data_IF_646818956045
#
_entry.id   IF_646818956045
#
_cell.length_a   1.000
_cell.length_b   1.000
_cell.length_c   1.000
_cell.angle_alpha   90.00
_cell.angle_beta   90.00
_cell.angle_gamma   90.00
#
_symmetry.space_group_name_H-M   'P 1'
#
loop_
_entity.id
_entity.type
_entity.pdbx_description
1 polymer ?
#
# COMPACT_ATOMS: atom_id res chain seq x y z
N UNK A 1 -13.70 6.82 -11.35
CA UNK A 1 -12.74 7.80 -12.14
C UNK A 1 -13.17 6.60 -13.33
N UNK A 2 -12.64 5.37 -12.81
CA UNK A 2 -12.08 4.69 -14.14
C UNK A 2 -13.27 3.68 -15.19
N UNK A 3 -14.39 4.37 -14.57
CA UNK A 3 -15.22 3.93 -15.06
C UNK A 3 -15.63 4.60 -16.36
N UNK A 4 -15.42 6.13 -16.10
CA UNK A 4 -15.62 7.09 -16.88
C UNK A 4 -14.53 6.24 -18.48
N UNK A 5 -13.51 5.80 -18.34
CA UNK A 5 -12.68 5.55 -19.21
C UNK A 5 -12.95 4.04 -19.50
N UNK A 6 -14.21 3.04 -19.05
CA UNK A 6 -14.51 1.96 -19.69
C UNK A 6 -13.92 0.93 -18.93
N UNK A 7 -13.35 1.67 -17.77
CA UNK A 7 -12.72 0.57 -16.62
C UNK A 7 -13.41 -0.07 -15.46
N UNK A 8 -13.72 -1.32 -15.45
CA UNK A 8 -14.31 -1.87 -14.10
C UNK A 8 -13.91 -2.18 -13.59
N UNK A 9 -14.32 -2.13 -11.83
CA UNK A 9 -13.52 -3.14 -11.00
C UNK A 9 -14.47 -4.14 -10.48
N UNK A 10 -14.01 -5.23 -10.30
CA UNK A 10 -14.92 -5.96 -9.05
C UNK A 10 -13.64 -6.24 -8.33
N UNK A 11 -14.59 -5.94 -6.18
CA UNK A 11 -13.73 -5.99 -5.61
C UNK A 11 -13.74 -7.43 -5.07
N UNK A 12 -12.77 -7.72 -3.86
CA UNK A 12 -13.01 -9.20 -3.18
C UNK A 12 -12.13 -8.79 -2.03
N UNK A 13 -12.49 -10.03 -0.74
CA UNK A 13 -11.99 -9.41 -0.17
C UNK A 13 -10.42 -10.07 0.11
N UNK A 14 -9.80 -9.30 0.85
CA UNK A 14 -8.12 -9.80 0.50
C UNK A 14 -7.71 -11.19 1.62
N UNK A 15 -9.12 -11.66 1.86
CA UNK A 15 -9.02 -12.97 2.60
C UNK A 15 -9.68 -13.97 2.12
N UNK A 16 -10.20 -13.68 0.68
CA UNK A 16 -10.88 -14.30 -0.37
C UNK A 16 -11.10 -15.89 -0.08
N UNK A 17 -11.16 -16.85 -0.85
CA UNK A 17 -11.14 -18.56 -0.50
C UNK A 17 -10.41 -17.81 -2.16
N UNK A 18 -9.99 -19.52 -2.60
CA UNK A 18 -9.48 -19.67 -4.29
C UNK A 18 -10.87 -19.89 -4.67
N UNK A 19 -12.14 -20.37 -4.24
CA UNK A 19 -13.43 -20.31 -5.09
C UNK A 19 -13.86 -19.03 -5.47
N UNK A 20 -13.89 -18.15 -4.24
CA UNK A 20 -14.59 -16.68 -4.51
C UNK A 20 -13.64 -16.54 -5.52
N UNK A 21 -11.99 -15.96 -5.27
CA UNK A 21 -11.26 -15.39 -6.50
C UNK A 21 -11.80 -15.95 -7.83
N UNK A 22 -12.10 -17.36 -8.02
CA UNK A 22 -11.71 -17.87 -9.06
C UNK A 22 -13.77 -17.25 -9.82
N UNK A 23 -14.50 -16.95 -9.03
CA UNK A 23 -16.03 -16.64 -9.12
C UNK A 23 -15.73 -15.06 -9.59
N UNK A 24 -14.50 -14.67 -9.21
CA UNK A 24 -14.91 -13.07 -9.54
C UNK A 24 -14.41 -12.50 -11.03
N UNK A 25 -13.70 -13.89 -11.66
CA UNK A 25 -13.30 -13.37 -12.60
C UNK A 25 -14.25 -13.31 -14.00
N UNK A 26 -14.30 -12.47 -14.74
CA UNK A 26 -15.02 -12.05 -15.91
C UNK A 26 -13.83 -12.66 -17.01
N UNK A 27 -14.96 -12.98 -18.39
CA UNK A 27 -14.35 -12.86 -19.54
C UNK A 27 -13.22 -11.83 -20.02
N UNK A 28 -13.81 -10.36 -19.65
CA UNK A 28 -12.99 -9.05 -19.92
C UNK A 28 -12.21 -8.53 -19.00
N UNK A 29 -11.98 -9.26 -17.75
CA UNK A 29 -10.71 -9.49 -16.52
C UNK A 29 -9.45 -9.65 -17.50
N UNK A 30 -8.55 -8.19 -17.13
CA UNK A 30 -7.49 -7.96 -17.69
C UNK A 30 -6.23 -7.54 -16.52
N UNK A 31 -6.15 -7.79 -15.32
CA UNK A 31 -5.35 -7.62 -14.41
C UNK A 31 -6.43 -8.01 -13.28
N UNK A 32 -5.50 -8.85 -11.92
CA UNK A 32 -5.48 -9.05 -10.31
C UNK A 32 -4.91 -7.67 -9.79
N UNK A 33 -5.20 -6.82 -8.83
CA UNK A 33 -4.33 -6.14 -8.16
C UNK A 33 -4.68 -6.03 -6.57
N UNK A 34 -3.30 -5.75 -6.23
CA UNK A 34 -3.89 -5.95 -4.74
C UNK A 34 -2.58 -4.94 -4.24
N UNK A 35 -2.60 -4.83 -2.55
CA UNK A 35 -1.28 -4.00 -2.11
C UNK A 35 -0.53 -4.87 -1.09
N UNK A 36 0.39 -4.99 -0.49
CA UNK A 36 1.20 -6.15 -0.07
C UNK A 36 0.92 -5.64 1.81
N UNK A 37 0.95 -4.38 1.80
CA UNK A 37 -0.01 -4.38 3.16
C UNK A 37 -0.98 -3.20 2.66
N UNK A 38 -2.02 -3.08 3.05
CA UNK A 38 -3.21 -2.10 2.90
C UNK A 38 -3.30 -1.06 3.66
N UNK A 39 -3.70 0.22 3.41
CA UNK A 39 -3.98 1.33 3.91
C UNK A 39 -5.52 1.85 3.87
N UNK A 40 -6.08 1.69 4.86
CA UNK A 40 -5.37 1.97 6.71
C UNK A 40 -5.12 0.50 7.05
N UNK A 41 -6.66 -0.44 6.62
CA UNK A 41 -6.51 -1.24 7.18
C UNK A 41 -5.54 -2.32 8.11
N UNK A 42 -4.49 -2.33 7.09
CA UNK A 42 -3.13 -3.03 7.63
C UNK A 42 -3.40 -4.81 7.07
N UNK A 43 -4.23 -4.97 6.26
CA UNK A 43 -4.19 -6.54 6.11
C UNK A 43 -3.06 -7.27 4.68
N UNK A 44 -2.99 -7.95 5.10
CA UNK A 44 -1.76 -8.23 4.29
C UNK A 44 -2.32 -9.73 3.18
N UNK A 45 -1.44 -8.80 2.03
CA UNK A 45 -2.02 -10.15 0.37
C UNK A 45 -1.46 -11.33 1.17
N UNK A 46 -1.88 -12.66 0.47
CA UNK A 46 -1.83 -13.93 -0.14
C UNK A 46 -1.29 -13.53 -1.35
N UNK A 47 0.06 -13.47 -1.56
CA UNK A 47 1.01 -12.89 -2.76
C UNK A 47 0.73 -14.65 -3.74
N UNK A 48 1.21 -15.50 -2.97
CA UNK A 48 1.09 -16.49 -3.67
C UNK A 48 -0.34 -17.02 -4.17
N UNK A 49 -1.45 -17.02 -3.57
CA UNK A 49 -2.79 -18.03 -3.72
C UNK A 49 -3.45 -16.37 -4.97
N UNK A 50 -3.07 -15.29 -4.63
CA UNK A 50 -3.38 -14.42 -5.93
C UNK A 50 -2.87 -14.64 -7.51
N UNK A 51 -1.51 -14.68 -7.11
CA UNK A 51 -0.49 -15.37 -8.42
C UNK A 51 -1.27 -16.12 -8.97
N UNK A 52 -1.08 -17.36 -8.41
CA UNK A 52 -1.97 -18.50 -8.88
C UNK A 52 -3.22 -18.45 -9.30
N UNK A 53 -4.38 -18.02 -8.61
CA UNK A 53 -5.27 -17.68 -9.71
C UNK A 53 -5.54 -16.84 -10.47
N UNK A 54 -4.74 -15.92 -10.45
CA UNK A 54 -4.30 -15.20 -11.60
C UNK A 54 -4.52 -15.63 -12.90
N UNK A 55 -2.63 -16.44 -12.66
CA UNK A 55 -2.33 -16.96 -13.73
C UNK A 55 -3.27 -18.17 -14.89
N UNK A 56 -3.76 -18.68 -13.36
CA UNK A 56 -4.91 -20.35 -14.15
C UNK A 56 -5.80 -19.26 -14.76
N UNK A 57 -6.28 -18.09 -14.52
CA UNK A 57 -7.27 -17.47 -15.29
C UNK A 57 -6.38 -16.56 -16.75
N UNK A 58 -4.79 -16.49 -16.91
CA UNK A 58 -4.31 -16.20 -17.99
C UNK A 58 -3.95 -14.47 -17.79
N UNK A 59 -4.51 -14.32 -16.62
CA UNK A 59 -4.21 -12.93 -16.05
C UNK A 59 -3.16 -12.54 -15.29
N UNK A 60 -2.17 -11.40 -15.39
CA UNK A 60 -1.02 -10.70 -14.55
C UNK A 60 -1.52 -10.17 -13.47
N UNK A 61 -0.79 -10.86 -12.20
CA UNK A 61 -0.91 -9.88 -10.81
C UNK A 61 -0.13 -8.69 -10.05
N UNK A 62 -0.93 -7.98 -10.54
CA UNK A 62 0.47 -6.53 -10.13
C UNK A 62 0.19 -5.90 -8.46
N UNK A 63 0.95 -5.54 -7.98
CA UNK A 63 0.74 -5.41 -6.49
C UNK A 63 1.64 -4.43 -6.20
N UNK A 64 0.76 -3.70 -5.15
CA UNK A 64 1.10 -1.92 -4.92
C UNK A 64 2.50 -2.35 -3.55
N UNK A 65 3.48 -2.17 -3.50
CA UNK A 65 4.49 -2.90 -2.44
C UNK A 65 4.85 -1.53 -1.96
N UNK A 66 4.30 -0.60 -1.95
CA UNK A 66 4.84 1.31 -1.33
C UNK A 66 5.04 0.71 0.17
N UNK A 67 4.45 0.20 0.90
CA UNK A 67 4.40 0.18 2.79
C UNK A 67 5.58 -0.85 2.53
N UNK A 68 5.79 -1.62 1.94
CA UNK A 68 6.74 -2.81 2.68
C UNK A 68 7.73 -2.33 1.88
N UNK A 69 8.57 -1.67 0.59
CA UNK A 69 9.27 -0.92 0.07
C UNK A 69 9.98 -2.81 -0.33
N UNK A 70 10.83 -2.66 -1.66
CA UNK A 70 11.90 -3.85 -1.67
C UNK A 70 12.61 -4.27 -0.89
N UNK A 71 12.75 -3.22 0.56
CA UNK A 71 13.55 -3.79 1.94
C UNK A 71 12.81 -4.73 2.34
N UNK A 72 11.54 -4.84 2.45
CA UNK A 72 11.01 -5.89 3.76
C UNK A 72 10.28 -6.55 2.67
N UNK A 73 9.52 -6.34 1.62
CA UNK A 73 9.24 -7.26 0.56
C UNK A 73 9.44 -7.11 -0.90
N UNK A 74 9.42 -8.14 -1.28
CA UNK A 74 9.79 -8.43 -2.75
C UNK A 74 8.85 -9.52 -3.96
N UNK A 75 7.22 -8.79 -3.98
CA UNK A 75 6.48 -9.68 -4.28
C UNK A 75 6.97 -10.05 -5.40
N UNK A 76 7.56 -10.30 -6.66
CA UNK A 76 8.11 -10.73 -7.48
C UNK A 76 8.82 -12.21 -7.38
N UNK A 77 9.06 -12.17 -6.18
CA UNK A 77 10.15 -13.99 -5.55
C UNK A 77 8.82 -14.59 -5.11
N UNK A 78 7.78 -13.79 -4.71
CA UNK A 78 5.98 -14.58 -4.48
C UNK A 78 5.38 -14.72 -5.52
N UNK A 79 5.24 -14.43 -6.86
CA UNK A 79 4.58 -14.43 -7.83
C UNK A 79 4.01 -13.40 -8.57
N UNK A 80 4.45 -12.50 -7.98
CA UNK A 80 3.58 -11.03 -8.64
C UNK A 80 4.37 -10.54 -9.94
N UNK A 81 3.25 -10.55 -10.94
CA UNK A 81 3.71 -10.18 -12.26
C UNK A 81 4.76 -9.09 -12.22
N UNK A 82 3.71 -7.80 -11.43
CA UNK A 82 4.19 -6.39 -12.05
C UNK A 82 4.13 -5.97 -10.34
N UNK A 83 5.06 -5.06 -10.31
CA UNK A 83 4.97 -4.74 -8.95
C UNK A 83 4.99 -3.04 -9.24
N UNK A 84 4.29 -1.99 -8.23
CA UNK A 84 4.08 -0.64 -8.60
C UNK A 84 4.51 -0.31 -7.06
N UNK A 85 5.22 1.00 -6.84
CA UNK A 85 5.38 1.59 -5.21
C UNK A 85 4.97 3.09 -5.90
N UNK A 86 4.27 3.91 -4.98
CA UNK A 86 4.37 5.53 -4.83
C UNK A 86 6.03 5.66 -4.28
N UNK A 87 6.72 6.73 -5.17
CA UNK A 87 8.16 6.42 -4.60
C UNK A 87 7.79 7.70 -3.71
N UNK A 88 6.61 8.91 -3.59
CA UNK A 88 6.30 9.78 -2.44
C UNK A 88 6.87 9.64 -1.08
N UNK A 89 6.35 8.06 -0.94
CA UNK A 89 6.21 7.53 0.63
C UNK A 89 7.57 7.12 0.81
N UNK A 90 7.83 6.07 1.78
CA UNK A 90 8.98 5.48 2.38
C UNK A 90 10.17 5.85 0.90
N UNK A 91 10.10 5.29 -0.03
CA UNK A 91 11.48 5.79 -1.09
C UNK A 91 11.85 7.24 -1.26
N UNK A 92 11.08 8.36 -1.14
CA UNK A 92 11.45 9.46 -0.87
C UNK A 92 11.88 9.77 0.50
N UNK A 93 10.73 9.35 0.96
CA UNK A 93 11.05 9.56 2.66
C UNK A 93 10.74 10.90 3.76
N UNK A 94 10.50 11.60 2.38
CA UNK A 94 10.59 13.44 3.28
C UNK A 94 9.04 13.73 3.06
N UNK A 95 8.43 13.18 2.15
CA UNK A 95 7.39 13.96 1.49
C UNK A 95 8.04 15.28 0.07
N UNK A 96 8.85 14.79 -0.13
CA UNK A 96 9.51 16.59 -0.55
C UNK A 96 9.46 16.22 -2.61
N UNK A 97 8.59 14.80 -3.11
CA UNK A 97 8.47 14.69 -4.77
C UNK A 97 7.36 13.85 -4.51
N UNK A 98 6.73 14.05 -5.54
CA UNK A 98 5.58 13.28 -6.10
C UNK A 98 5.94 12.33 -6.98
N UNK A 99 5.82 11.02 -7.16
CA UNK A 99 6.17 10.07 -7.91
C UNK A 99 5.73 8.40 -8.00
N UNK A 100 6.72 7.93 -8.96
CA UNK A 100 6.10 6.49 -8.94
C UNK A 100 6.82 5.61 -9.46
N UNK A 101 7.04 4.57 -9.42
CA UNK A 101 7.63 3.30 -10.03
C UNK A 101 6.82 2.53 -10.30
N UNK A 102 7.60 1.26 -11.78
CA UNK A 102 6.65 0.80 -12.21
C UNK A 102 7.79 -0.70 -12.67
N UNK A 103 7.87 -2.05 -11.94
CA UNK A 103 8.85 -3.06 -12.39
C UNK A 103 7.94 -3.77 -12.51
N UNK A 104 8.51 -4.23 -13.79
CA UNK A 104 8.14 -5.60 -14.49
C UNK A 104 9.12 -6.85 -14.05
N UNK A 105 8.64 -7.59 -13.73
CA UNK A 105 9.00 -9.35 -13.40
C UNK A 105 9.68 -9.71 -14.59
N UNK A 106 8.85 -9.58 -15.91
CA UNK A 106 9.55 -9.87 -17.26
C UNK A 106 9.42 -11.71 -17.20
N UNK A 107 8.19 -12.09 -16.49
CA UNK A 107 7.78 -13.50 -16.91
C UNK A 107 6.50 -13.83 -17.28
N UNK A 108 5.85 -12.57 -17.39
CA UNK A 108 4.26 -13.25 -17.73
C UNK A 108 4.14 -13.23 -19.31
N UNK A 109 3.46 -14.43 -19.95
CA UNK A 109 3.92 -14.34 -21.22
C UNK A 109 2.63 -13.82 -21.88
N UNK A 110 2.87 -12.34 -22.25
CA UNK A 110 1.65 -11.86 -22.79
C UNK A 110 1.26 -12.77 -24.37
N UNK A 111 2.30 -13.62 -25.21
CA UNK A 111 1.85 -13.73 -26.44
C UNK A 111 0.79 -15.19 -26.01
N UNK A 112 0.90 -16.06 -25.20
CA UNK A 112 0.36 -16.96 -24.64
C UNK A 112 -0.84 -16.47 -24.67
N UNK A 113 -1.29 -15.30 -24.06
CA UNK A 113 -2.58 -14.62 -24.01
C UNK A 113 -3.19 -13.39 -24.99
N UNK A 114 -2.46 -13.83 -26.06
CA UNK A 114 -2.37 -12.66 -26.85
C UNK A 114 -4.33 -11.87 -27.20
N UNK A 115 -5.21 -12.88 -27.13
CA UNK A 115 -6.51 -12.29 -27.78
C UNK A 115 -6.61 -11.56 -26.27
N UNK A 116 -6.35 -11.39 -25.19
CA UNK A 116 -6.62 -10.63 -24.08
C UNK A 116 -5.60 -9.24 -23.78
N UNK A 117 -4.67 -9.51 -24.80
CA UNK A 117 -3.89 -8.41 -24.59
C UNK A 117 -3.49 -8.07 -26.19
N UNK A 118 -4.38 -7.26 -26.76
CA UNK A 118 -3.95 -6.92 -28.15
C UNK A 118 -3.07 -6.16 -28.13
N UNK A 119 -2.93 -4.59 -27.00
CA UNK A 119 -2.26 -3.49 -27.06
C UNK A 119 -0.46 -3.92 -27.06
N UNK A 120 -0.65 -5.55 -26.86
CA UNK A 120 0.93 -5.75 -26.68
C UNK A 120 1.04 -7.00 -27.80
N UNK A 121 0.15 -7.54 -28.28
CA UNK A 121 0.03 -8.58 -28.87
C UNK A 121 -0.22 -8.65 -30.54
N UNK A 122 -0.09 -7.52 -31.02
CA UNK A 122 -1.40 -6.99 -32.09
C UNK A 122 -0.04 -5.64 -32.49
N UNK A 123 0.19 -5.38 -34.36
CA UNK A 123 1.06 -4.44 -34.45
C UNK A 123 0.70 -3.15 -33.71
N UNK A 124 1.05 -2.26 -33.36
CA UNK A 124 0.87 -0.77 -33.34
C UNK A 124 1.37 0.13 -33.92
N UNK A 125 0.08 0.25 -34.69
CA UNK A 125 0.28 2.11 -35.84
C UNK A 125 0.94 3.31 -35.12
N UNK A 126 0.78 3.69 -33.87
CA UNK A 126 1.01 5.08 -33.28
C UNK A 126 3.25 4.75 -32.69
N UNK A 127 3.13 3.40 -32.88
CA UNK A 127 4.72 2.91 -32.81
C UNK A 127 5.18 1.91 -34.54
N UNK A 128 5.02 2.51 -35.66
CA UNK A 128 5.29 2.21 -36.88
C UNK A 128 5.13 0.94 -36.72
N UNK A 129 4.23 0.51 -36.27
CA UNK A 129 3.65 -1.27 -36.95
C UNK A 129 4.15 -2.18 -36.09
N UNK A 130 5.17 -1.88 -34.90
CA UNK A 130 5.74 -2.67 -34.33
C UNK A 130 4.25 -3.92 -33.13
N UNK A 131 5.00 -5.25 -32.98
CA UNK A 131 4.14 -6.15 -32.10
C UNK A 131 5.33 -6.28 -31.05
N UNK A 132 4.76 -4.99 -29.44
CA UNK A 132 5.69 -5.10 -28.67
C UNK A 132 5.73 -6.31 -27.92
N UNK A 133 5.15 -7.37 -27.86
CA UNK A 133 5.37 -9.01 -27.59
C UNK A 133 6.28 -9.33 -28.01
N UNK A 134 6.26 -9.47 -29.98
CA UNK A 134 7.25 -10.34 -30.66
C UNK A 134 8.25 -9.64 -30.53
N UNK A 135 8.41 -8.28 -30.43
CA UNK A 135 9.75 -7.55 -30.95
C UNK A 135 11.08 -7.51 -28.87
N UNK A 136 10.21 -7.32 -28.25
CA UNK A 136 10.55 -7.43 -27.05
C UNK A 136 10.28 -8.18 -26.11
N UNK A 137 10.08 -9.34 -26.56
CA UNK A 137 9.48 -10.48 -25.71
C UNK A 137 8.89 -10.76 -24.38
N UNK A 138 8.93 -10.95 -23.17
CA UNK A 138 7.96 -11.23 -22.25
C UNK A 138 8.69 -10.37 -21.23
N UNK A 139 9.61 -10.30 -21.52
CA UNK A 139 11.28 -9.13 -20.68
C UNK A 139 10.68 -8.27 -20.77
N UNK A 140 10.21 -7.41 -21.97
CA UNK A 140 10.73 -6.28 -22.42
C UNK A 140 9.05 -5.53 -22.79
N UNK A 141 8.40 -6.49 -23.00
CA UNK A 141 7.17 -5.63 -23.89
C UNK A 141 6.42 -4.49 -22.95
N UNK A 142 5.99 -5.14 -22.00
CA UNK A 142 5.25 -4.26 -21.37
C UNK A 142 5.83 -2.75 -20.86
N UNK A 143 7.48 -3.13 -20.11
CA UNK A 143 7.44 -1.75 -19.72
C UNK A 143 8.38 -1.09 -20.97
N UNK A 144 8.50 -1.41 -21.92
CA UNK A 144 8.80 -1.09 -23.30
C UNK A 144 7.27 0.01 -23.54
N UNK A 145 6.32 -0.63 -23.54
CA UNK A 145 5.25 0.10 -23.74
C UNK A 145 5.03 1.15 -22.95
N UNK A 146 4.52 1.08 -21.52
CA UNK A 146 5.24 1.94 -20.74
C UNK A 146 6.12 3.20 -20.71
N UNK A 147 6.87 2.99 -21.48
CA UNK A 147 7.81 3.95 -21.28
C UNK A 147 8.23 4.76 -22.77
N UNK A 148 8.17 3.82 -23.91
CA UNK A 148 8.11 4.35 -25.28
C UNK A 148 6.71 4.99 -25.89
N UNK A 149 5.80 4.76 -25.04
CA UNK A 149 4.53 5.33 -25.77
C UNK A 149 4.05 5.76 -24.44
N UNK A 150 3.21 5.13 -23.79
CA UNK A 150 2.36 5.77 -22.91
C UNK A 150 2.74 6.79 -22.00
N UNK A 151 4.16 6.88 -21.16
CA UNK A 151 5.19 7.83 -20.81
C UNK A 151 5.18 9.11 -21.18
N UNK A 152 5.86 8.71 -22.56
CA UNK A 152 5.82 9.89 -23.35
C UNK A 152 4.66 10.85 -23.61
N UNK A 153 3.46 10.08 -24.11
CA UNK A 153 2.32 10.70 -25.01
C UNK A 153 1.40 11.14 -23.91
N UNK A 154 1.70 10.64 -22.35
CA UNK A 154 0.86 11.28 -21.58
C UNK A 154 1.11 12.22 -20.49
N UNK A 155 3.29 12.18 -21.06
CA UNK A 155 3.76 12.58 -19.99
C UNK A 155 3.71 12.52 -18.79
N UNK A 156 3.59 11.55 -17.90
CA UNK A 156 3.48 11.08 -16.70
C UNK A 156 5.32 10.44 -16.57
N UNK A 157 6.23 11.45 -16.25
CA UNK A 157 7.45 11.17 -16.36
C UNK A 157 7.75 12.19 -14.77
N UNK A 158 8.49 11.98 -14.05
CA UNK A 158 9.06 12.84 -12.85
C UNK A 158 10.50 14.00 -13.42
N UNK A 159 10.22 15.32 -12.93
CA UNK A 159 11.01 15.89 -13.22
C UNK A 159 12.44 15.86 -12.83
N UNK A 160 13.51 15.95 -13.69
CA UNK A 160 15.08 15.67 -13.44
C UNK A 160 15.19 15.99 -11.67
N UNK A 161 14.91 16.85 -11.07
CA UNK A 161 14.89 17.42 -9.82
C UNK A 161 14.06 16.52 -8.64
N UNK A 162 12.73 16.25 -9.36
CA UNK A 162 12.37 15.16 -8.11
C UNK A 162 13.01 13.53 -8.15
N UNK A 163 14.15 13.31 -9.50
CA UNK A 163 14.63 11.77 -9.78
C UNK A 163 15.75 12.00 -8.97
N UNK A 164 16.43 13.33 -8.66
CA UNK A 164 17.73 13.56 -7.70
C UNK A 164 17.27 13.49 -6.35
N UNK A 165 16.01 13.86 -5.74
CA UNK A 165 15.49 13.89 -4.45
C UNK A 165 15.18 12.23 -4.10
N UNK A 166 14.29 11.71 -4.93
CA UNK A 166 13.87 10.00 -4.93
C UNK A 166 15.76 9.37 -5.04
N UNK A 167 16.11 9.76 -5.64
CA UNK A 167 17.66 9.20 -5.38
C UNK A 167 18.67 9.19 -4.18
N UNK A 168 18.44 10.13 -3.49
CA UNK A 168 19.06 10.47 -2.17
C UNK A 168 18.22 9.69 -1.26
N UNK A 169 16.85 9.71 -1.34
CA UNK A 169 15.78 8.92 -0.51
C UNK A 169 16.30 7.66 -0.49
N UNK A 170 16.59 6.96 -2.00
CA UNK A 170 16.48 5.39 -1.87
C UNK A 170 18.00 5.05 -1.49
N UNK A 171 19.18 5.59 -1.24
CA UNK A 171 20.61 5.65 -0.95
C UNK A 171 20.30 5.59 0.40
N UNK A 172 19.33 5.81 1.60
CA UNK A 172 19.25 5.61 2.96
C UNK A 172 17.58 4.62 3.15
N UNK A 173 17.29 4.12 1.80
CA UNK A 173 16.09 3.48 2.69
C UNK A 173 16.54 2.12 3.31
N UNK A 174 17.37 1.55 2.83
CA UNK A 174 17.84 0.03 3.46
C UNK A 174 18.21 0.34 5.38
N UNK A 175 18.61 1.88 5.78
CA UNK A 175 19.04 1.98 7.09
C UNK A 175 17.61 2.64 7.52
N UNK A 176 16.49 3.29 6.79
CA UNK A 176 15.37 3.98 7.66
C UNK A 176 14.27 2.88 7.54
N UNK A 177 13.99 1.71 6.69
CA UNK A 177 13.12 1.15 6.80
C UNK A 177 13.19 0.44 8.41
N UNK A 178 14.07 -0.56 8.80
CA UNK A 178 14.26 -1.19 9.78
C UNK A 178 13.67 0.22 10.89
N UNK A 179 14.35 1.39 11.01
CA UNK A 179 14.00 1.92 12.20
C UNK A 179 12.39 1.93 12.27
N UNK A 180 11.60 2.36 10.88
CA UNK A 180 10.08 2.82 10.91
C UNK A 180 9.22 1.21 11.19
N UNK A 181 10.05 0.18 10.87
CA UNK A 181 9.62 -1.34 11.61
C UNK A 181 9.82 -1.19 13.25
N UNK A 182 10.93 -1.13 13.57
CA UNK A 182 11.14 -0.77 15.16
C UNK A 182 9.92 0.08 15.76
N UNK A 183 9.87 1.42 15.07
CA UNK A 183 9.41 1.81 15.74
C UNK A 183 7.45 1.54 16.12
N UNK A 184 7.21 1.29 14.77
CA UNK A 184 5.72 0.76 14.29
C UNK A 184 5.62 -0.66 14.81
N UNK A 185 6.43 -1.76 15.51
CA UNK A 185 6.20 -2.46 16.30
C UNK A 185 6.37 -2.05 17.96
N UNK A 186 7.27 -1.28 18.47
CA UNK A 186 6.76 -0.51 19.54
C UNK A 186 5.86 0.04 20.16
N UNK A 187 5.51 0.56 19.27
CA UNK A 187 4.28 1.55 19.78
C UNK A 187 3.14 0.50 19.35
N UNK A 188 3.08 -0.49 18.21
CA UNK A 188 2.06 -1.24 18.31
C UNK A 188 1.94 -2.01 19.51
N UNK A 189 3.19 -2.43 20.12
CA UNK A 189 3.11 -3.48 21.47
C UNK A 189 2.63 -2.41 22.84
N UNK A 190 2.50 -1.27 22.44
CA UNK A 190 2.03 -0.61 23.73
C UNK A 190 0.60 0.03 23.58
N UNK A 191 0.10 0.51 22.39
CA UNK A 191 -1.16 0.30 22.23
C UNK A 191 -2.15 -0.83 22.45
N UNK A 192 -1.74 -1.92 21.85
CA UNK A 192 -1.77 -2.96 21.70
C UNK A 192 -2.48 -3.18 23.80
N UNK A 193 -1.73 -3.37 24.81
CA UNK A 193 -1.41 -2.92 26.32
C UNK A 193 -2.16 -2.25 26.61
N UNK A 194 -2.59 -0.75 25.85
CA UNK A 194 -2.91 0.17 26.79
C UNK A 194 -4.62 0.18 26.86
N UNK A 195 -5.36 0.72 28.32
CA UNK A 195 -6.76 0.15 28.60
C UNK A 195 -7.86 1.26 27.82
N UNK A 196 -7.36 2.39 27.44
CA UNK A 196 -8.38 3.39 26.38
C UNK A 196 -8.00 2.80 24.68
N UNK A 197 -7.31 1.52 24.46
CA UNK A 197 -7.01 1.09 23.01
C UNK A 197 -8.12 0.54 22.67
N UNK A 198 -8.98 0.21 21.76
CA UNK A 198 -9.66 -0.42 21.90
C UNK A 198 -9.36 -2.08 20.47
N UNK A 199 -8.65 -1.60 19.89
CA UNK A 199 -8.16 -2.64 19.02
C UNK A 199 -6.56 -1.71 18.32
N UNK A 200 -6.07 -3.10 17.64
CA UNK A 200 -4.76 -2.22 16.79
C UNK A 200 -4.45 -3.31 15.68
N UNK A 201 -4.45 -2.68 14.54
CA UNK A 201 -4.41 -2.74 13.08
C UNK A 201 -2.56 -3.35 13.38
N UNK A 202 -1.50 -4.12 13.35
CA UNK A 202 -0.56 -3.75 13.10
C UNK A 202 -0.20 -5.34 12.65
N UNK A 203 0.03 -6.12 11.36
CA UNK A 203 0.48 -7.35 11.19
C UNK A 203 1.70 -8.33 11.86
N UNK A 204 2.89 -7.33 12.46
CA UNK A 204 3.56 -7.54 13.56
C UNK A 204 3.16 -8.37 14.66
N UNK A 205 2.29 -7.85 15.13
CA UNK A 205 1.71 -8.20 16.51
C UNK A 205 1.22 -9.60 16.17
N UNK A 206 1.70 -10.84 17.38
CA UNK A 206 0.97 -12.23 17.32
C UNK A 206 -0.12 -12.48 17.42
N UNK A 207 -1.03 -11.64 17.89
CA UNK A 207 -2.51 -11.54 18.38
C UNK A 207 -3.36 -11.19 17.05
N UNK A 208 -2.50 -10.29 16.00
CA UNK A 208 -2.52 -9.74 14.68
C UNK A 208 -3.44 -11.61 13.61
N UNK A 209 -4.81 -11.25 13.05
CA UNK A 209 -4.65 -12.96 11.82
C UNK A 209 -4.17 -12.80 11.09
N UNK A 210 -3.35 -11.43 10.49
CA UNK A 210 -2.28 -11.71 9.93
C UNK A 210 -0.90 -11.69 9.98
N UNK A 211 -0.49 -12.21 10.87
CA UNK A 211 0.89 -12.67 11.66
C UNK A 211 1.75 -13.38 10.69
N UNK A 212 1.30 -14.64 11.12
CA UNK A 212 1.72 -15.95 10.15
C UNK A 212 2.21 -15.70 8.53
N UNK A 213 0.94 -14.75 8.04
CA UNK A 213 1.50 -14.50 6.59
C UNK A 213 2.24 -13.03 6.56
N UNK A 214 2.27 -12.01 7.26
CA UNK A 214 3.60 -11.45 7.63
C UNK A 214 4.68 -11.92 7.40
N UNK A 215 4.98 -12.69 8.44
CA UNK A 215 6.09 -13.80 8.74
C UNK A 215 6.38 -14.39 7.56
N UNK A 216 5.63 -14.60 7.07
CA UNK A 216 6.17 -15.02 5.19
C UNK A 216 6.52 -14.44 4.48
N UNK A 217 5.91 -13.75 4.20
CA UNK A 217 5.99 -12.39 3.10
C UNK A 217 7.00 -11.20 3.40
N UNK A 218 7.04 -10.87 4.57
CA UNK A 218 8.27 -10.11 5.45
C UNK A 218 9.12 -9.65 6.35
N UNK A 219 9.68 -11.12 5.92
CA UNK A 219 10.55 -11.28 7.22
C UNK A 219 11.55 -9.88 7.77
N UNK A 220 11.93 -8.83 7.02
CA UNK A 220 12.49 -7.72 7.52
C UNK A 220 11.48 -7.08 8.86
N UNK A 221 10.29 -7.64 8.43
CA UNK A 221 8.94 -7.13 9.31
C UNK A 221 8.08 -6.26 8.25
N UNK A 222 6.88 -4.98 8.74
CA UNK A 222 6.13 -4.59 7.50
C UNK A 222 6.69 -3.77 7.41
N UNK A 223 5.96 -2.38 7.94
CA UNK A 223 5.93 -1.24 7.90
C UNK A 223 5.79 -0.48 9.36
N UNK A 224 6.54 0.94 9.15
CA UNK A 224 6.38 1.81 10.54
C UNK A 224 4.52 2.51 10.19
N UNK A 225 3.81 1.86 9.36
CA UNK A 225 2.23 2.47 9.86
C UNK A 225 1.83 1.29 10.50
N UNK A 226 0.54 2.21 12.00
CA UNK A 226 -0.12 1.46 12.71
C UNK A 226 -1.76 2.11 12.88
N UNK A 227 -2.46 0.85 12.61
CA UNK A 227 -3.67 1.60 13.10
C UNK A 227 -4.12 0.81 14.10
N UNK A 228 -5.19 1.97 14.84
CA UNK A 228 -5.86 1.86 16.15
C UNK A 228 -7.59 2.54 16.23
N UNK A 229 -8.17 1.44 17.31
CA UNK A 229 -9.26 2.36 17.53
C UNK A 229 -9.32 2.49 18.89
N UNK A 230 -10.15 3.87 19.34
CA UNK A 230 -9.96 4.48 20.55
C UNK A 230 -11.10 3.99 21.11
N UNK A 231 -11.42 3.58 22.52
CA UNK A 231 -12.50 3.17 23.47
C UNK A 231 -13.26 4.92 23.46
N UNK A 232 -14.31 5.19 23.46
CA UNK A 232 -15.09 6.63 23.44
C UNK A 232 -15.29 7.28 21.67
N UNK A 233 -15.18 6.59 20.74
CA UNK A 233 -15.32 6.64 19.91
C UNK A 233 -14.27 8.08 19.17
N UNK A 234 -15.46 8.84 18.60
CA UNK A 234 -14.69 9.79 17.54
C UNK A 234 -14.50 11.20 18.52
N UNK A 235 -14.99 11.62 19.55
CA UNK A 235 -14.44 12.05 20.60
C UNK A 235 -13.42 11.74 21.24
N UNK A 236 -13.01 10.84 21.71
CA UNK A 236 -12.09 10.07 21.97
C UNK A 236 -10.46 10.31 21.21
N UNK A 237 -10.69 9.96 19.70
CA UNK A 237 -9.98 10.35 18.93
C UNK A 237 -9.57 11.97 17.91
N UNK A 238 -10.83 12.62 18.50
CA UNK A 238 -10.36 13.82 18.14
C UNK A 238 -9.88 14.26 19.36
N UNK A 239 -10.13 14.20 20.76
CA UNK A 239 -9.21 14.56 21.74
C UNK A 239 -7.75 13.63 21.57
N UNK A 240 -7.07 12.66 21.22
CA UNK A 240 -6.00 12.18 21.50
C UNK A 240 -5.09 13.35 19.93
N UNK A 241 -5.87 13.64 18.83
CA UNK A 241 -5.46 14.04 17.78
C UNK A 241 -5.09 15.55 17.93
N UNK A 242 -5.69 15.83 19.09
CA UNK A 242 -5.54 17.92 19.48
C UNK A 242 -4.09 17.38 20.45
N UNK A 243 -3.90 16.28 21.42
CA UNK A 243 -3.13 16.50 22.60
C UNK A 243 -1.73 15.81 21.89
N UNK A 244 -1.68 15.03 20.72
CA UNK A 244 -0.32 15.44 19.95
C UNK A 244 0.71 16.68 19.84
N UNK A 245 2.01 16.31 20.19
CA UNK A 245 2.82 17.31 20.25
C UNK A 245 4.07 16.93 19.06
N UNK A 246 4.41 16.02 19.37
CA UNK A 246 5.17 15.30 18.00
C UNK A 246 5.02 14.89 16.72
N UNK A 247 3.53 13.92 16.99
CA UNK A 247 3.27 13.74 15.76
C UNK A 247 2.17 14.42 14.90
N UNK A 248 2.49 15.09 13.23
CA UNK A 248 1.87 16.18 12.75
C UNK A 248 0.95 15.90 11.93
N UNK A 249 -0.33 16.40 12.45
CA UNK A 249 -1.36 15.45 11.42
C UNK A 249 -2.10 16.20 10.42
N UNK A 250 -1.41 14.95 9.67
CA UNK A 250 -1.50 15.44 7.39
C UNK A 250 -2.37 13.97 7.15
N UNK A 251 -2.36 14.36 6.05
CA UNK A 251 -2.92 13.00 5.48
C UNK A 251 -1.84 12.42 4.67
N UNK A 252 -0.34 12.71 4.94
CA UNK A 252 0.68 12.17 3.92
C UNK A 252 1.23 10.76 5.17
N UNK A 253 1.77 10.01 4.65
CA UNK A 253 2.15 8.76 5.69
C UNK A 253 3.62 8.28 4.72
N UNK A 254 4.28 7.57 5.35
CA UNK A 254 5.71 6.71 5.49
C UNK A 254 6.81 7.97 5.19
N UNK A 255 6.62 9.19 6.16
CA UNK A 255 7.68 9.74 5.93
C UNK A 255 8.69 9.95 7.04
N UNK A 256 10.12 10.35 7.10
CA UNK A 256 11.39 10.14 8.38
C UNK A 256 10.64 10.71 9.64
N UNK A 257 9.30 11.59 9.90
CA UNK A 257 8.93 12.49 10.29
C UNK A 257 7.29 11.62 10.74
N UNK A 258 6.88 11.37 12.10
CA UNK A 258 5.63 10.87 12.56
C UNK A 258 4.42 11.84 12.36
N UNK A 259 3.47 11.22 11.54
CA UNK A 259 2.74 12.20 11.22
C UNK A 259 1.32 10.79 11.60
N UNK A 260 -0.08 11.68 11.29
CA UNK A 260 -1.43 11.12 12.22
C UNK A 260 -2.61 11.54 11.49
N UNK A 261 -3.17 10.43 11.06
CA UNK A 261 -4.70 10.61 10.68
C UNK A 261 -5.58 10.03 11.17
N UNK A 262 -7.01 10.69 11.53
CA UNK A 262 -8.18 10.47 12.22
C UNK A 262 -9.25 10.19 10.49
N UNK A 263 -9.26 9.02 9.51
CA UNK A 263 -9.46 9.07 8.53
C UNK A 263 -11.01 9.51 8.53
N UNK A 264 -11.86 9.57 9.47
CA UNK A 264 -13.23 10.02 9.51
C UNK A 264 -13.61 11.86 9.30
N UNK A 265 -12.27 12.53 9.63
CA UNK A 265 -12.54 13.70 9.67
C UNK A 265 -11.45 14.38 8.96
N UNK A 266 -11.05 13.47 8.34
CA UNK A 266 -10.33 14.06 7.08
C UNK A 266 -10.64 13.48 5.34
N UNK A 267 -10.23 12.13 4.98
CA UNK A 267 -10.06 11.77 4.01
C UNK A 267 -11.24 11.51 3.44
N UNK A 268 -12.75 10.60 4.54
CA UNK A 268 -13.80 10.41 4.12
C UNK A 268 -14.69 11.24 5.44
N UNK A 269 -14.42 12.90 5.69
CA UNK A 269 -15.92 13.55 6.36
C UNK A 269 -16.72 13.36 5.89
N UNK A 270 -17.11 13.69 4.37
CA UNK A 270 -18.08 13.09 4.04
C UNK A 270 -19.44 11.92 4.09
N UNK A 271 -18.59 10.93 4.52
CA UNK A 271 -19.35 10.10 5.44
C UNK A 271 -19.65 10.16 6.24
N UNK A 272 -21.18 9.42 6.68
CA UNK A 272 -21.79 9.10 7.95
C UNK A 272 -21.05 7.50 8.69
N UNK A 273 -21.53 7.57 9.68
CA UNK A 273 -20.53 6.84 10.61
C UNK A 273 -21.00 5.42 10.55
N UNK A 274 -21.87 4.76 9.43
CA UNK A 274 -22.32 3.93 9.27
C UNK A 274 -21.58 3.44 7.51
N UNK A 275 -21.69 4.26 7.15
CA UNK A 275 -21.10 4.74 5.32
C UNK A 275 -18.94 4.31 5.63
N UNK A 276 -18.82 4.90 7.07
CA UNK A 276 -17.05 4.74 7.41
C UNK A 276 -17.36 3.11 8.06
N UNK A 277 -18.17 2.57 8.91
CA UNK A 277 -18.26 1.61 8.90
C UNK A 277 -17.92 0.24 7.65
N UNK A 278 -18.64 0.85 7.00
CA UNK A 278 -19.10 -0.27 5.50
C UNK A 278 -17.95 0.12 5.09
N UNK A 279 -17.02 1.32 5.03
CA UNK A 279 -15.93 1.20 3.98
C UNK A 279 -14.79 0.92 5.02
N UNK A 280 -14.62 0.43 5.98
CA UNK A 280 -13.73 -0.63 6.98
C UNK A 280 -12.71 0.97 7.88
N UNK A 281 -13.16 1.34 7.86
CA UNK A 281 -12.62 2.97 8.65
C UNK A 281 -13.62 3.88 10.06
N UNK A 282 -13.93 3.07 10.45
CA UNK A 282 -15.19 4.07 11.49
C UNK A 282 -14.56 4.47 12.63
N UNK A 283 -15.38 5.39 13.08
CA UNK A 283 -14.50 7.05 12.92
C UNK A 283 -13.85 7.26 14.52
N UNK A 284 -13.56 6.03 15.26
CA UNK A 284 -12.79 6.30 15.99
C UNK A 284 -11.47 5.55 15.51
N UNK A 285 -11.37 5.18 14.51
CA UNK A 285 -10.12 5.03 13.55
C UNK A 285 -8.94 5.99 13.62
N UNK A 286 -7.98 5.49 14.23
CA UNK A 286 -6.52 6.41 14.20
C UNK A 286 -5.81 5.47 13.27
N UNK A 287 -4.79 6.54 12.32
CA UNK A 287 -4.05 5.83 11.61
C UNK A 287 -2.60 7.00 11.88
N UNK A 288 -1.24 6.00 12.22
CA UNK A 288 -0.51 6.76 12.84
C UNK A 288 0.92 6.01 12.31
N UNK A 289 1.64 7.00 10.76
CA UNK A 289 2.63 6.51 10.76
C UNK A 289 3.95 7.07 11.27
N UNK A 290 4.97 5.84 12.13
CA UNK A 290 5.79 6.39 12.62
C UNK A 290 6.66 6.57 11.90
N UNK A 291 7.58 7.60 12.33
CA UNK A 291 9.02 8.35 11.59
C UNK A 291 10.23 7.91 12.08
N UNK A 292 11.15 8.49 12.40
CA UNK A 292 12.37 7.81 12.82
C UNK A 292 12.88 8.45 13.88
N UNK A 293 12.23 9.21 14.87
CA UNK A 293 12.20 9.50 16.39
C UNK A 293 12.43 8.45 17.17
N UNK A 294 13.24 8.69 18.16
CA UNK A 294 12.99 8.18 19.17
C UNK A 294 11.79 7.13 19.84
N UNK A 295 12.17 6.05 19.62
CA UNK A 295 10.65 4.97 20.31
C UNK A 295 9.87 5.39 21.68
N UNK A 296 11.29 5.91 22.32
CA UNK A 296 10.89 6.38 23.75
C UNK A 296 10.24 7.48 24.17
N UNK A 297 10.39 8.43 22.89
CA UNK A 297 9.72 9.92 22.49
C UNK A 297 8.08 9.79 22.18
N UNK A 298 7.85 8.93 21.54
CA UNK A 298 7.67 8.98 20.39
C UNK A 298 5.98 8.08 21.37
N UNK A 299 6.45 6.93 21.86
CA UNK A 299 5.49 6.55 23.01
C UNK A 299 4.79 7.29 24.21
N UNK A 300 5.97 8.50 24.71
CA UNK A 300 5.41 9.40 25.54
C UNK A 300 4.54 10.42 24.89
N UNK A 301 5.11 10.46 23.79
CA UNK A 301 3.77 11.63 23.28
C UNK A 301 2.43 10.82 23.07
N UNK A 302 2.61 10.13 22.26
CA UNK A 302 1.28 8.72 22.33
C UNK A 302 0.98 8.50 23.62
N UNK A 303 1.47 8.21 24.88
CA UNK A 303 0.63 8.00 26.00
C UNK A 303 0.32 9.33 26.95
N UNK A 304 0.72 10.58 26.70
CA UNK A 304 0.45 11.87 27.02
C UNK A 304 -1.22 12.27 26.21
N UNK A 305 -1.46 11.73 25.13
CA UNK A 305 -2.28 12.18 24.43
C UNK A 305 -3.25 11.40 24.51
N UNK A 306 -3.55 9.85 25.20
CA UNK A 306 -4.09 8.80 25.80
C UNK A 306 -4.23 9.67 26.86
N UNK A 307 -3.60 9.79 27.86
CA UNK A 307 -3.63 10.19 29.12
C UNK A 307 -5.08 11.52 29.02
N UNK A 308 -5.36 12.81 27.79
CA UNK A 308 -5.77 13.60 28.07
C UNK A 308 -7.14 13.31 27.84
N UNK A 309 -7.98 12.13 27.25
CA UNK A 309 -8.86 11.51 27.11
C UNK A 309 -9.64 10.96 28.75
N UNK A 310 -10.47 11.74 28.29
CA UNK A 310 -11.63 11.45 29.98
C UNK A 310 -12.17 10.39 29.46
N UNK A 311 -12.32 9.64 31.14
CA UNK A 311 -12.79 8.41 31.37
C UNK A 311 -14.61 9.10 31.13
N UNK A 312 -15.36 8.06 30.40
CA UNK A 312 -17.15 7.92 30.67
C UNK A 312 -17.13 7.34 31.57
N UNK A 313 -17.66 8.19 32.61
CA UNK A 313 -18.20 7.53 33.64
C UNK A 313 -19.38 6.66 34.50
#
# INVERSE_FOLDING_TARGET
TMAKMGITATFVSPDATEEELNAAFKPNTKVMFGETIANPALTVLDIELFAKVAHEHGVPLVVDNTFPTPVNCRPIEWGADIVTHSTTKYMDGHGAALGGAIIDGGHFDWMAHKDRYPGLCTPDESYHGITYAEKFGKEGAFITKCTAQLMRDFGSMQSPNSAFILNLGLESLHVRMPKHVENGQAVAEFLESHPKVAYVNYPGLPSNKYYDRAKKYLPNGGCGVVSFGLKGGREAASTFMKNLKLGAIETHVADARTCCLNPATSTHRQMNDEQLKEAGVPAELIRISLGLEDKEDLIADISAALDAIKEEK
#
